data_IF_310515652734
#
_entry.id   IF_310515652734
#
_cell.length_a   1.000
_cell.length_b   1.000
_cell.length_c   1.000
_cell.angle_alpha   90.00
_cell.angle_beta   90.00
_cell.angle_gamma   90.00
#
_symmetry.space_group_name_H-M   'P 1'
#
loop_
_entity.id
_entity.type
_entity.pdbx_description
1 polymer ?
#
# COMPACT_ATOMS: atom_id res chain seq x y z
N UNK A 1 -5.36 14.31 -14.49
CA UNK A 1 -3.77 13.89 -13.95
C UNK A 1 -4.46 12.00 -13.74
N UNK A 2 -3.42 11.51 -14.11
CA UNK A 2 -3.37 9.81 -14.23
C UNK A 2 -3.24 9.41 -12.78
N UNK A 3 -4.14 8.47 -12.06
CA UNK A 3 -3.49 8.50 -10.85
C UNK A 3 -2.06 7.99 -9.76
N UNK A 4 -1.41 7.45 -11.16
CA UNK A 4 0.19 7.28 -10.65
C UNK A 4 0.78 8.33 -10.92
N UNK A 5 0.60 8.68 -11.34
CA UNK A 5 1.45 10.49 -11.45
C UNK A 5 1.08 11.54 -10.12
N UNK A 6 -0.50 10.91 -10.27
CA UNK A 6 -0.42 11.54 -8.42
C UNK A 6 0.11 11.00 -7.10
N UNK A 7 0.03 9.56 -7.15
CA UNK A 7 0.67 8.87 -6.12
C UNK A 7 2.23 9.09 -6.35
N UNK A 8 3.01 9.30 -7.89
CA UNK A 8 4.26 9.64 -7.39
C UNK A 8 4.89 10.83 -7.35
N UNK A 9 3.58 12.01 -7.27
CA UNK A 9 3.87 13.14 -6.69
C UNK A 9 4.12 13.68 -5.00
N UNK A 10 3.53 12.29 -4.42
CA UNK A 10 3.59 12.41 -3.20
C UNK A 10 4.84 12.12 -2.50
N UNK A 11 5.79 11.59 -3.25
CA UNK A 11 7.36 11.21 -2.85
C UNK A 11 7.60 12.40 -2.17
N UNK A 12 8.52 12.70 -1.74
CA UNK A 12 9.10 13.73 -1.06
C UNK A 12 11.11 13.82 -2.16
N UNK A 13 11.45 14.45 -1.54
CA UNK A 13 12.53 14.79 -1.96
C UNK A 13 13.85 13.51 -1.58
N UNK A 14 14.68 12.97 -2.73
CA UNK A 14 15.32 11.79 -2.60
C UNK A 14 14.70 10.30 -2.39
N UNK A 15 13.34 10.48 -2.13
CA UNK A 15 12.43 9.44 -2.34
C UNK A 15 11.34 9.03 -3.89
N UNK A 16 11.24 7.65 -3.57
CA UNK A 16 10.41 7.36 -4.76
C UNK A 16 8.88 6.92 -4.10
N UNK A 17 7.60 7.13 -4.83
CA UNK A 17 6.75 5.83 -4.74
C UNK A 17 7.36 4.32 -5.71
N UNK A 18 7.11 3.61 -5.44
CA UNK A 18 7.26 2.34 -5.95
C UNK A 18 6.26 1.68 -6.34
N UNK A 19 6.08 0.75 -7.53
CA UNK A 19 4.65 0.14 -8.43
C UNK A 19 5.31 -1.75 -8.14
N UNK A 20 4.81 -2.57 -7.53
CA UNK A 20 5.05 -4.19 -7.55
C UNK A 20 4.22 -5.10 -8.68
N UNK A 21 4.39 -5.49 -9.17
CA UNK A 21 4.15 -6.79 -10.18
C UNK A 21 3.93 -7.75 -9.58
N UNK A 22 2.36 -8.29 -9.08
CA UNK A 22 2.06 -9.54 -8.78
C UNK A 22 2.78 -10.43 -10.61
N UNK A 23 3.69 -11.72 -9.79
CA UNK A 23 3.65 -12.36 -10.47
C UNK A 23 3.50 -13.67 -10.27
N UNK A 24 2.71 -14.81 -10.97
CA UNK A 24 2.72 -16.22 -10.76
C UNK A 24 3.61 -16.54 -11.18
N UNK A 25 4.36 -17.66 -10.13
CA UNK A 25 5.21 -18.37 -10.39
C UNK A 25 5.01 -19.45 -11.62
N UNK A 26 6.21 -20.20 -12.72
CA UNK A 26 5.88 -20.60 -13.69
C UNK A 26 5.48 -22.05 -13.68
N UNK A 27 5.74 -22.11 -12.28
CA UNK A 27 5.73 -23.91 -11.81
C UNK A 27 3.95 -24.07 -11.33
N UNK A 28 3.29 -22.73 -10.82
CA UNK A 28 2.46 -23.14 -10.23
C UNK A 28 1.82 -23.86 -9.11
N UNK A 29 2.89 -23.64 -8.00
CA UNK A 29 3.10 -23.71 -6.84
C UNK A 29 2.37 -23.02 -5.88
N UNK A 30 1.63 -23.93 -4.92
CA UNK A 30 0.72 -22.86 -4.35
C UNK A 30 1.41 -23.76 -2.67
N UNK A 31 0.98 -21.97 -2.06
CA UNK A 31 1.11 -22.01 -0.67
C UNK A 31 0.12 -23.58 0.43
N UNK A 32 -0.02 -23.06 1.42
CA UNK A 32 -0.44 -24.87 1.98
C UNK A 32 -2.10 -24.74 2.45
N UNK A 33 -2.71 -23.11 1.97
CA UNK A 33 -3.86 -22.81 1.78
C UNK A 33 -4.53 -22.93 0.12
N UNK A 34 -3.55 -23.61 -0.46
CA UNK A 34 -3.66 -23.41 -1.57
C UNK A 34 -3.64 -22.16 -2.85
N UNK A 35 -3.07 -20.94 -2.17
CA UNK A 35 -3.15 -19.73 -2.62
C UNK A 35 -1.52 -19.80 -3.58
N UNK A 36 -1.69 -19.30 -4.59
CA UNK A 36 -1.03 -19.72 -5.77
C UNK A 36 0.29 -18.94 -5.33
N UNK A 37 1.72 -19.33 -5.27
CA UNK A 37 3.19 -18.50 -5.18
C UNK A 37 3.38 -17.75 -5.86
N UNK A 38 3.58 -16.53 -5.78
CA UNK A 38 3.65 -15.03 -6.61
C UNK A 38 5.05 -14.47 -6.09
N UNK A 39 5.42 -13.79 -7.03
CA UNK A 39 6.68 -12.99 -6.53
C UNK A 39 6.23 -11.49 -7.09
N UNK A 40 7.20 -10.82 -6.39
CA UNK A 40 6.79 -8.94 -6.31
C UNK A 40 7.99 -8.10 -6.60
N UNK A 41 8.55 -8.60 -7.61
CA UNK A 41 9.47 -7.82 -8.11
C UNK A 41 8.85 -6.13 -8.26
N UNK A 42 9.79 -4.96 -6.88
CA UNK A 42 9.42 -4.11 -7.28
C UNK A 42 10.25 -2.96 -8.46
N UNK A 43 9.26 -2.37 -9.02
CA UNK A 43 9.97 -1.06 -10.17
C UNK A 43 9.24 0.29 -9.54
N UNK A 44 10.07 1.16 -10.57
CA UNK A 44 9.83 2.79 -10.54
C UNK A 44 8.17 2.48 -11.41
N UNK A 45 7.66 3.93 -11.21
CA UNK A 45 6.14 4.32 -12.08
C UNK A 45 6.20 4.29 -13.30
N UNK A 46 7.64 5.00 -13.70
CA UNK A 46 7.57 4.82 -15.37
C UNK A 46 7.70 3.17 -16.04
N UNK A 47 7.96 1.91 -15.08
CA UNK A 47 7.40 0.18 -15.75
C UNK A 47 5.91 0.19 -15.66
N UNK A 48 5.26 1.12 -15.25
CA UNK A 48 3.89 0.90 -15.37
C UNK A 48 3.36 0.23 -16.82
N UNK A 49 2.29 -0.34 -17.38
CA UNK A 49 1.92 -0.72 -18.78
C UNK A 49 0.11 -1.19 -18.13
N UNK A 50 -0.69 -1.16 -19.15
CA UNK A 50 -1.73 -2.20 -19.00
C UNK A 50 -1.91 -3.46 -19.46
N UNK A 51 -2.67 -4.37 -18.84
CA UNK A 51 -3.16 -6.01 -18.86
C UNK A 51 -2.24 -6.48 -17.91
N UNK A 52 -1.45 -6.13 -17.21
CA UNK A 52 -0.89 -6.61 -15.75
C UNK A 52 -1.31 -6.03 -14.33
N UNK A 53 -1.06 -7.52 -13.38
CA UNK A 53 -1.50 -7.00 -12.00
C UNK A 53 -0.44 -6.25 -11.33
N UNK A 54 -0.93 -5.10 -11.70
CA UNK A 54 0.37 -4.32 -11.03
C UNK A 54 -0.71 -3.12 -9.76
N UNK A 55 0.37 -3.19 -8.48
CA UNK A 55 -0.17 -2.25 -7.36
C UNK A 55 1.31 -1.65 -7.03
N UNK A 56 0.63 -0.11 -6.27
CA UNK A 56 1.29 0.74 -5.94
C UNK A 56 2.03 0.11 -4.30
N UNK A 57 2.57 0.60 -3.37
CA UNK A 57 2.89 0.41 -2.62
C UNK A 57 3.20 1.46 -1.84
N UNK A 58 2.58 1.68 -0.40
CA UNK A 58 2.60 2.97 0.38
C UNK A 58 3.38 3.60 0.85
N UNK A 59 5.01 2.77 1.27
CA UNK A 59 6.13 3.40 1.26
C UNK A 59 6.88 4.66 0.38
N UNK A 60 7.06 5.46 1.75
CA UNK A 60 7.65 6.48 0.68
C UNK A 60 9.70 6.07 0.55
N UNK A 61 10.28 5.78 -0.76
CA UNK A 61 11.67 4.93 -0.69
C UNK A 61 12.78 5.52 -0.68
N UNK A 62 13.44 5.47 -0.17
CA UNK A 62 14.71 6.27 -0.25
C UNK A 62 15.54 6.06 -1.19
N UNK A 63 15.52 6.89 -2.78
CA UNK A 63 16.48 6.06 -3.03
C UNK A 63 18.05 5.49 -3.29
N UNK A 64 18.92 6.41 -2.68
CA UNK A 64 20.01 6.27 -2.34
C UNK A 64 19.98 5.24 -1.06
N UNK A 65 19.35 4.09 -1.18
CA UNK A 65 18.97 2.87 -0.43
C UNK A 65 19.01 2.01 -1.28
N UNK A 66 18.78 2.36 -2.68
CA UNK A 66 18.56 0.97 -3.40
C UNK A 66 20.20 0.61 -3.77
N UNK A 67 20.52 -0.89 -3.15
CA UNK A 67 21.69 -1.78 -4.03
C UNK A 67 21.40 -1.55 -5.65
N UNK A 68 22.71 -1.17 -6.23
CA UNK A 68 23.09 -0.64 -7.42
C UNK A 68 21.74 -0.44 -8.43
N UNK A 69 21.11 0.93 -7.70
CA UNK A 69 20.14 1.25 -8.24
C UNK A 69 18.82 0.42 -8.13
N UNK A 70 19.23 -0.78 -7.98
CA UNK A 70 17.47 -1.69 -7.84
C UNK A 70 16.48 -1.44 -7.35
N UNK A 71 15.36 -0.50 -7.82
CA UNK A 71 14.26 -0.68 -7.10
C UNK A 71 13.93 -1.85 -5.74
N UNK A 72 13.69 -1.64 -4.65
CA UNK A 72 13.16 -2.68 -3.07
C UNK A 72 12.26 -1.95 -2.14
N UNK A 73 10.79 -2.48 -2.67
CA UNK A 73 9.99 -2.61 -1.89
C UNK A 73 10.03 -2.95 -0.10
N UNK A 74 11.13 -2.71 0.17
CA UNK A 74 11.17 -3.40 1.60
C UNK A 74 11.06 -2.09 2.18
N UNK A 75 10.75 -2.24 4.15
CA UNK A 75 10.78 -1.53 4.90
C UNK A 75 11.68 -0.54 4.97
N UNK A 76 13.08 -1.67 5.27
CA UNK A 76 14.41 -0.98 5.28
C UNK A 76 15.01 0.38 4.42
N UNK A 77 14.10 0.78 3.34
CA UNK A 77 14.04 1.63 2.68
C UNK A 77 13.21 2.59 2.62
N UNK A 78 12.14 2.72 3.39
CA UNK A 78 11.26 3.68 4.13
C UNK A 78 10.78 4.41 5.44
N UNK A 79 11.43 5.55 4.88
CA UNK A 79 11.47 6.20 6.36
C UNK A 79 10.26 6.75 6.82
N UNK A 80 9.18 7.11 5.86
CA UNK A 80 7.66 7.35 5.99
C UNK A 80 6.91 6.92 5.17
N UNK A 81 5.46 6.74 5.32
CA UNK A 81 4.37 6.51 4.45
C UNK A 81 3.57 7.44 3.72
N UNK A 82 3.74 6.95 2.05
CA UNK A 82 3.30 8.01 1.28
C UNK A 82 1.57 8.08 1.22
N UNK A 83 0.85 6.92 1.47
CA UNK A 83 -0.78 7.00 1.47
C UNK A 83 -1.18 5.96 2.81
N UNK A 84 -2.21 6.21 3.04
CA UNK A 84 -3.21 4.53 3.99
C UNK A 84 -3.82 3.98 3.00
N UNK A 85 -4.47 2.73 2.80
CA UNK A 85 -5.09 1.88 2.38
C UNK A 85 -5.29 1.05 3.56
N UNK A 86 -7.11 1.18 3.33
CA UNK A 86 -8.28 0.20 4.18
C UNK A 86 -8.21 -1.04 3.07
N UNK A 87 -8.12 -1.84 3.13
CA UNK A 87 -8.66 -3.15 2.35
C UNK A 87 -10.18 -3.78 2.97
N UNK A 88 -10.69 -4.91 1.94
CA UNK A 88 -12.25 -5.20 2.08
C UNK A 88 -12.96 -4.67 2.57
N UNK A 89 -13.30 -3.24 2.63
CA UNK A 89 -14.24 -1.88 3.09
C UNK A 89 -15.22 -2.29 2.34
N UNK A 90 -16.05 -2.24 3.24
CA UNK A 90 -17.72 -2.84 3.21
C UNK A 90 -17.91 -4.62 2.90
N UNK A 91 -17.14 -5.07 3.12
CA UNK A 91 -17.25 -6.45 2.79
C UNK A 91 -16.49 -7.07 4.31
N UNK A 92 -15.26 -7.36 4.30
CA UNK A 92 -14.88 -8.06 5.79
C UNK A 92 -14.60 -7.12 6.62
N UNK A 93 -14.35 -5.43 6.24
CA UNK A 93 -14.17 -4.29 6.88
C UNK A 93 -15.23 -3.50 7.04
N UNK A 94 -15.29 -3.22 8.13
CA UNK A 94 -16.06 -1.92 8.23
C UNK A 94 -16.34 -0.24 7.54
N UNK A 95 -17.09 0.11 6.86
CA UNK A 95 -17.08 1.29 6.47
C UNK A 95 -16.43 2.63 6.87
N UNK A 96 -15.82 3.11 6.99
CA UNK A 96 -14.86 3.88 7.39
C UNK A 96 -16.01 5.44 7.36
N UNK A 97 -16.36 6.37 8.71
CA UNK A 97 -16.92 7.38 8.45
C UNK A 97 -16.16 8.45 7.48
N UNK A 98 -14.66 8.27 8.17
CA UNK A 98 -14.07 9.70 7.40
C UNK A 98 -13.74 9.02 5.72
N UNK A 99 -14.57 9.81 4.77
CA UNK A 99 -14.93 9.92 3.11
C UNK A 99 -13.42 9.82 2.63
N UNK A 100 -12.77 9.00 2.29
CA UNK A 100 -11.77 8.74 1.40
C UNK A 100 -10.86 9.21 0.30
N UNK A 101 -9.54 9.62 0.78
CA UNK A 101 -9.13 11.03 -1.22
C UNK A 101 -9.46 9.75 -2.33
N UNK A 102 -9.52 8.33 -2.10
CA UNK A 102 -10.26 7.49 -3.46
C UNK A 102 -10.81 5.97 -3.05
N UNK A 103 -11.21 5.54 -3.72
CA UNK A 103 -11.93 4.24 -4.00
C UNK A 103 -12.39 3.65 -4.88
N UNK A 104 -11.51 2.47 -4.60
CA UNK A 104 -10.81 1.59 -5.69
C UNK A 104 -11.49 0.53 -5.63
N UNK A 105 -12.07 -0.35 -6.76
CA UNK A 105 -12.85 -1.45 -6.98
C UNK A 105 -12.18 -2.54 -6.92
N UNK A 106 -11.72 -3.57 -6.61
CA UNK A 106 -10.90 -4.35 -6.29
C UNK A 106 -11.22 -5.58 -7.26
N UNK A 107 -12.39 -5.80 -6.86
CA UNK A 107 -13.33 -7.07 -7.62
C UNK A 107 -14.84 -6.28 -7.23
N UNK A 108 -15.94 -7.35 -8.02
CA UNK A 108 -17.49 -6.78 -8.20
C UNK A 108 -17.66 -6.37 -6.60
N UNK A 109 -17.91 -5.34 -5.93
CA UNK A 109 -18.41 -5.07 -4.74
C UNK A 109 -17.06 -5.22 -3.64
N UNK A 110 -16.39 -5.24 -4.00
CA UNK A 110 -15.18 -5.36 -2.50
C UNK A 110 -14.23 -3.81 -3.45
N UNK A 111 -13.72 -3.13 -2.06
CA UNK A 111 -13.19 -1.93 -2.47
C UNK A 111 -11.95 -1.74 -1.32
N UNK A 112 -11.12 -1.22 -1.87
CA UNK A 112 -9.71 -0.41 -1.38
C UNK A 112 -10.50 0.93 -1.16
N UNK A 113 -10.08 1.65 0.16
CA UNK A 113 -10.07 3.19 0.42
C UNK A 113 -8.71 3.60 0.53
N UNK A 114 -8.58 4.84 0.33
CA UNK A 114 -7.34 5.53 0.14
C UNK A 114 -7.39 7.19 0.93
N UNK A 115 -6.19 7.07 1.65
CA UNK A 115 -6.31 8.34 2.59
C UNK A 115 -4.65 8.62 1.96
N UNK A 116 -4.32 10.20 1.35
CA UNK A 116 -3.64 11.06 1.77
C UNK A 116 -3.17 11.67 2.75
N UNK A 117 -1.74 11.73 2.86
CA UNK A 117 -1.88 12.22 4.39
C UNK A 117 -1.38 14.13 4.02
N UNK A 118 -1.46 14.99 4.62
CA UNK A 118 -1.39 16.20 4.60
C UNK A 118 0.76 16.36 5.14
N UNK A 119 0.51 15.62 5.80
CA UNK A 119 1.88 15.70 6.65
C UNK A 119 1.93 13.89 7.08
N UNK A 120 3.23 13.49 5.74
CA UNK A 120 3.70 12.14 5.89
C UNK A 120 4.28 12.04 7.61
N UNK A 121 3.53 10.74 7.77
CA UNK A 121 3.83 10.26 9.17
C UNK A 121 4.89 9.25 8.86
N UNK A 122 6.35 9.09 9.96
CA UNK A 122 6.89 7.87 9.77
C UNK A 122 6.65 6.55 9.98
N UNK A 123 7.57 5.43 9.07
CA UNK A 123 6.76 4.49 9.25
C UNK A 123 6.65 3.94 10.19
N UNK A 124 6.97 4.02 11.64
CA UNK A 124 6.59 4.19 12.85
C UNK A 124 5.35 4.04 13.33
N UNK A 125 5.00 5.44 13.55
CA UNK A 125 3.69 5.93 13.78
C UNK A 125 2.95 5.58 12.74
N UNK A 126 2.87 5.56 11.84
CA UNK A 126 1.76 4.56 10.46
C UNK A 126 1.59 3.34 10.84
N UNK A 127 2.75 2.93 11.32
CA UNK A 127 2.73 1.02 11.54
C UNK A 127 1.60 1.05 13.33
N UNK A 128 1.77 1.47 13.65
CA UNK A 128 1.06 1.82 15.31
C UNK A 128 -0.45 2.45 15.25
N UNK A 129 -0.79 3.39 13.90
CA UNK A 129 -2.22 3.57 14.08
C UNK A 129 -2.73 2.77 13.24
N UNK A 130 -1.92 1.98 12.15
CA UNK A 130 -2.66 1.21 11.71
C UNK A 130 -3.25 0.02 12.15
N UNK A 131 -2.40 -0.58 13.07
CA UNK A 131 -2.52 -2.08 13.87
C UNK A 131 -3.60 -1.50 14.77
N UNK A 132 -4.51 -0.18 15.23
CA UNK A 132 -5.62 0.20 15.90
C UNK A 132 -6.31 0.05 14.91
N UNK A 133 -6.51 0.77 14.07
CA UNK A 133 -7.35 0.91 12.67
C UNK A 133 -7.80 -0.43 12.43
N UNK A 134 -6.47 -1.80 12.36
CA UNK A 134 -6.95 -3.23 12.09
C UNK A 134 -7.45 -3.70 13.35
N UNK A 135 -7.60 -3.63 14.22
CA UNK A 135 -8.02 -4.14 15.57
C UNK A 135 -9.69 -3.40 15.89
N UNK A 136 -9.89 -2.54 14.74
CA UNK A 136 -11.55 -1.96 15.25
C UNK A 136 -12.07 -2.62 14.59
N UNK A 137 -11.32 -3.09 13.58
CA UNK A 137 -12.49 -3.43 12.27
C UNK A 137 -11.94 -3.30 10.84
N UNK A 138 -11.30 -2.03 10.38
CA UNK A 138 -11.55 -1.10 9.48
C UNK A 138 -10.51 -1.43 8.67
N UNK A 139 -9.49 -2.49 8.66
CA UNK A 139 -8.59 -2.96 7.49
C UNK A 139 -8.54 -4.55 8.38
N UNK A 140 -7.75 -5.34 7.32
CA UNK A 140 -7.28 -6.52 7.57
C UNK A 140 -6.11 -6.61 8.47
N UNK A 141 -6.36 -7.36 9.31
CA UNK A 141 -4.96 -7.87 10.31
C UNK A 141 -3.63 -7.50 9.91
N UNK A 142 -3.33 -8.79 8.95
CA UNK A 142 -2.63 -8.94 8.11
C UNK A 142 -1.57 -7.35 7.40
N UNK A 143 -2.61 -6.74 7.19
CA UNK A 143 -2.74 -5.65 6.51
C UNK A 143 -1.48 -4.09 7.49
N UNK A 144 -0.68 -4.91 8.43
CA UNK A 144 -0.69 -3.90 9.04
C UNK A 144 1.32 -2.90 9.20
N UNK A 145 2.04 -3.56 8.01
CA UNK A 145 3.07 -3.00 7.95
C UNK A 145 3.72 -1.22 7.03
N UNK A 146 4.53 -0.84 7.19
CA UNK A 146 4.18 0.75 6.62
C UNK A 146 4.47 0.29 4.83
N UNK A 147 5.03 -0.75 4.14
CA UNK A 147 5.18 -0.95 3.11
C UNK A 147 3.90 -2.27 2.29
N UNK A 148 2.75 -1.67 2.37
CA UNK A 148 1.66 -2.59 1.51
C UNK A 148 1.67 -1.98 0.19
N UNK A 149 1.27 -3.23 -0.73
CA UNK A 149 0.99 -3.24 -1.80
C UNK A 149 -0.83 -2.94 -1.60
N UNK A 150 -1.28 -1.93 -2.91
CA UNK A 150 -2.85 -1.79 -3.16
C UNK A 150 -2.71 -1.84 -4.72
N UNK A 151 -3.97 -1.68 -4.94
CA UNK A 151 -4.50 -1.95 -6.70
C UNK A 151 -4.12 -0.23 -6.94
N UNK A 152 -3.70 -0.83 -8.33
CA UNK A 152 -3.86 1.00 -9.60
C UNK A 152 -5.02 0.35 -10.58
N UNK A 153 -5.36 1.20 -10.83
CA UNK A 153 -6.36 1.64 -11.73
C UNK A 153 -6.14 0.49 -12.87
N UNK A 154 -6.92 -0.46 -13.41
CA UNK A 154 -6.84 -1.16 -14.40
C UNK A 154 -6.40 -2.89 -13.88
N UNK A 155 -5.52 -2.82 -12.60
CA UNK A 155 -4.68 -3.74 -12.06
C UNK A 155 -5.44 -4.77 -11.94
N UNK A 156 -4.98 -6.16 -12.98
CA UNK A 156 -6.02 -7.33 -13.20
C UNK A 156 -5.91 -8.45 -11.99
N UNK A 157 -6.73 -8.42 -11.35
CA UNK A 157 -7.58 -9.69 -10.29
C UNK A 157 -7.16 -10.94 -10.64
N UNK A 158 -5.92 -11.56 -10.41
CA UNK A 158 -5.16 -13.47 -10.79
C UNK A 158 -6.08 -14.00 -10.12
N UNK A 159 -6.59 -13.61 -9.01
CA UNK A 159 -7.04 -14.47 -8.19
C UNK A 159 -8.68 -15.36 -8.56
N UNK A 160 -8.35 -16.84 -8.70
CA UNK A 160 -9.11 -17.76 -8.95
C UNK A 160 -10.81 -17.09 -9.09
N UNK A 161 -11.76 -17.42 -9.57
CA UNK A 161 -12.97 -16.99 -9.64
C UNK A 161 -13.13 -15.20 -9.58
N UNK A 162 -12.16 -14.70 -10.19
CA UNK A 162 -12.02 -12.88 -10.38
C UNK A 162 -11.93 -12.16 -11.56
N UNK A 163 -12.28 -13.65 -12.58
CA UNK A 163 -11.59 -13.82 -14.12
C UNK A 163 -11.38 -12.05 -14.60
N UNK A 164 -10.22 -11.95 -14.22
CA UNK A 164 -9.07 -11.49 -14.37
C UNK A 164 -9.83 -9.66 -14.21
N UNK A 165 -10.46 -9.27 -13.26
CA UNK A 165 -11.73 -8.14 -12.87
C UNK A 165 -10.05 -7.32 -13.38
N UNK A 166 -10.03 -6.03 -13.93
CA UNK A 166 -9.47 -4.65 -13.81
C UNK A 166 -10.52 -3.82 -12.93
N UNK A 167 -9.22 -3.94 -11.85
CA UNK A 167 -9.49 -2.83 -10.91
C UNK A 167 -9.76 -1.30 -10.97
N UNK A 168 -10.90 -0.52 -10.61
CA UNK A 168 -11.56 0.61 -10.77
C UNK A 168 -11.49 1.27 -10.01
N UNK A 169 -11.38 2.78 -10.74
CA UNK A 169 -10.96 4.10 -9.32
C UNK A 169 -12.57 4.67 -9.71
N UNK A 170 -13.15 4.47 -8.42
CA UNK A 170 -14.58 4.60 -8.90
C UNK A 170 -14.92 5.90 -8.09
N UNK A 171 -13.91 6.49 -7.37
CA UNK A 171 -13.78 7.91 -6.95
C UNK A 171 -12.75 8.15 -6.26
N UNK A 172 -12.48 9.57 -6.57
CA UNK A 172 -11.04 10.35 -6.78
C UNK A 172 -11.27 11.78 -6.42
N UNK A 173 -10.51 12.42 -5.30
CA UNK A 173 -10.82 13.31 -4.87
C UNK A 173 -9.35 14.08 -4.23
N UNK A 174 -8.55 13.91 -5.22
CA UNK A 174 -6.94 14.71 -4.75
C UNK A 174 -6.65 15.41 -4.09
N UNK A 175 -7.80 16.36 -3.92
CA UNK A 175 -7.62 17.34 -3.22
C UNK A 175 -7.90 17.17 -1.22
N UNK A 176 -8.39 16.03 -1.01
CA UNK A 176 -8.83 15.52 0.24
C UNK A 176 -7.89 14.65 0.71
N UNK A 177 -7.25 15.79 1.55
CA UNK A 177 -5.63 15.51 2.47
C UNK A 177 -6.62 15.20 3.90
N UNK A 178 -5.84 14.45 4.62
CA UNK A 178 -5.81 14.53 6.01
C UNK A 178 -4.39 14.07 7.04
N UNK A 179 -4.57 14.52 7.95
CA UNK A 179 -2.88 14.03 8.90
C UNK A 179 -3.76 12.65 9.37
N UNK A 180 -2.48 12.09 10.02
CA UNK A 180 -2.57 10.82 10.81
C UNK A 180 -4.17 10.53 11.76
N UNK A 181 -3.41 11.92 12.69
CA UNK A 181 -4.62 12.25 13.96
C UNK A 181 -5.61 12.64 13.58
N UNK A 182 -5.89 12.93 12.70
CA UNK A 182 -7.83 13.45 11.91
C UNK A 182 -8.50 11.51 11.75
N UNK A 183 -7.25 11.03 10.63
CA UNK A 183 -7.70 9.82 10.34
C UNK A 183 -8.11 8.84 11.87
N UNK A 184 -6.78 8.61 12.68
CA UNK A 184 -7.30 8.50 13.62
C UNK A 184 -8.82 8.30 14.71
N UNK A 185 -8.71 9.97 14.85
CA UNK A 185 -9.99 10.65 15.72
C UNK A 185 -11.14 10.40 14.85
N UNK A 186 -11.43 10.73 13.71
CA UNK A 186 -12.78 9.99 12.98
C UNK A 186 -12.88 8.35 13.13
N UNK A 187 -11.69 7.65 12.88
CA UNK A 187 -12.11 6.27 13.15
C UNK A 187 -12.17 5.87 14.69
N UNK A 188 -11.78 6.79 15.64
CA UNK A 188 -12.37 6.70 17.36
C UNK A 188 -11.10 5.80 17.84
N UNK A 189 -10.13 5.57 17.29
CA UNK A 189 -8.66 4.53 17.19
C UNK A 189 -7.81 5.39 18.04
N UNK A 190 -7.07 4.75 19.24
CA UNK A 190 -5.41 5.37 19.78
C UNK A 190 -4.63 4.80 19.28
N UNK A 191 -3.91 5.01 18.34
CA UNK A 191 -2.44 4.11 18.55
C UNK A 191 -1.75 4.03 19.84
N UNK A 192 -1.69 2.67 19.62
CA UNK A 192 0.36 2.81 20.44
C UNK A 192 1.35 3.39 20.65
N UNK A 193 2.22 3.96 20.98
CA UNK A 193 3.47 4.84 21.12
C UNK A 193 4.18 3.95 19.84
N UNK A 194 4.57 5.04 18.66
CA UNK A 194 5.21 4.50 17.66
C UNK A 194 6.64 3.44 18.18
N UNK A 195 7.12 2.36 16.99
CA UNK A 195 8.53 2.19 17.05
C UNK A 195 9.79 2.67 16.46
N UNK A 196 10.00 3.44 17.76
CA UNK A 196 11.23 4.19 16.50
C UNK A 196 12.40 3.46 16.73
N UNK A 197 12.91 2.37 16.59
CA UNK A 197 14.25 1.44 16.45
C UNK A 197 14.01 1.25 15.08
N UNK A 198 15.42 2.06 14.49
CA UNK A 198 15.53 1.91 13.22
C UNK A 198 16.35 0.75 12.99
N UNK A 199 15.77 -0.56 12.48
CA UNK A 199 16.63 -1.84 12.23
C UNK A 199 17.77 -1.47 10.93
N UNK A 200 18.78 -1.14 11.56
CA UNK A 200 19.88 -1.12 10.45
C UNK A 200 20.49 -2.60 10.27
N UNK A 201 20.44 -2.71 9.30
CA UNK A 201 21.45 -4.23 8.70
C UNK A 201 22.70 -3.58 9.10
N UNK A 202 23.49 -4.04 10.08
CA UNK A 202 24.61 -4.03 10.10
C UNK A 202 25.14 -4.88 9.08
N UNK A 203 25.97 -4.85 7.50
CA UNK A 203 26.65 -5.49 6.96
C UNK A 203 27.80 -5.67 7.50
N UNK A 204 28.26 -6.73 8.32
CA UNK A 204 29.51 -7.67 8.74
C UNK A 204 30.68 -7.65 7.00
N UNK A 205 31.56 -6.56 7.57
CA UNK A 205 32.21 -6.54 6.36
C UNK A 205 33.33 -7.80 6.54
N UNK A 206 33.60 -8.99 5.78
CA UNK A 206 34.30 -9.93 5.08
C UNK A 206 35.71 -9.55 4.97
#
# INVERSE_FOLDING_TARGET
MQFLDFITSLAGEGETALIVKQKPNKNGEKHADGAVKCSWPAYLPSAWKPGHAWYGNTGAFVVSRFKDGKPSASAANADFVIVMVLDDVGTKSEVPPLEPTWKMETSPGNFQWGYVFSEQPTAGEFSAAIKAIADAGYTDKGAINPVRNFRLPGSINLKPGREGFESKLVEFAPEREYTLEQICEALQVVPAEADTARVRRVALED
#
